data_IF_176501101947
#
_entry.id   IF_176501101947
#
_cell.length_a   1.000
_cell.length_b   1.000
_cell.length_c   1.000
_cell.angle_alpha   90.00
_cell.angle_beta   90.00
_cell.angle_gamma   90.00
#
_symmetry.space_group_name_H-M   'P 1'
#
loop_
_entity.id
_entity.type
_entity.pdbx_description
1 polymer ?
#
# COMPACT_ATOMS: atom_id res chain seq x y z
N UNK A 1 25.18 81.15 55.48
CA UNK A 1 24.73 80.37 55.55
C UNK A 1 23.90 80.43 54.02
N UNK A 2 24.79 79.37 53.43
CA UNK A 2 24.66 78.87 51.82
C UNK A 2 24.74 77.59 51.74
N UNK A 3 23.62 76.63 51.10
CA UNK A 3 23.02 75.21 51.37
C UNK A 3 24.35 75.28 49.86
N UNK A 4 25.16 74.08 49.87
CA UNK A 4 25.49 73.61 48.30
C UNK A 4 24.43 72.21 48.06
N UNK A 5 23.75 72.75 47.44
CA UNK A 5 23.04 71.59 46.79
C UNK A 5 23.96 70.74 45.94
N UNK A 6 24.13 69.61 45.94
CA UNK A 6 24.90 68.38 45.55
C UNK A 6 23.75 67.73 44.11
N UNK A 7 24.08 68.29 42.76
CA UNK A 7 23.39 67.28 41.29
C UNK A 7 23.92 66.30 41.36
N UNK A 8 23.47 65.06 41.92
CA UNK A 8 23.40 63.67 41.41
C UNK A 8 22.57 63.53 39.96
N UNK A 9 23.54 63.47 39.15
CA UNK A 9 23.04 62.92 38.02
C UNK A 9 22.80 61.66 37.39
N UNK A 10 21.47 61.10 37.77
CA UNK A 10 21.65 60.06 37.37
C UNK A 10 22.32 59.24 35.98
N UNK A 11 22.83 58.18 36.25
CA UNK A 11 23.30 57.46 34.68
C UNK A 11 22.54 56.68 34.31
N UNK A 12 21.98 57.10 33.42
CA UNK A 12 20.82 56.45 32.79
C UNK A 12 21.98 55.02 31.67
N UNK A 13 21.25 53.74 32.41
CA UNK A 13 21.81 52.45 32.38
C UNK A 13 22.15 52.40 30.63
N UNK A 14 23.52 51.97 30.45
CA UNK A 14 23.53 51.97 28.51
C UNK A 14 22.99 50.41 28.40
N UNK A 15 22.47 50.84 27.43
CA UNK A 15 21.52 49.35 26.75
C UNK A 15 22.27 48.65 26.00
N UNK A 16 23.03 48.22 26.37
CA UNK A 16 24.28 46.89 25.94
C UNK A 16 23.70 46.07 24.55
N UNK A 17 23.47 47.21 23.32
CA UNK A 17 22.97 46.60 22.17
C UNK A 17 23.75 45.45 21.99
N UNK A 18 25.38 45.08 21.99
CA UNK A 18 25.73 44.02 21.39
C UNK A 18 24.96 43.12 22.22
N UNK A 19 24.80 42.96 23.89
CA UNK A 19 24.19 41.85 24.47
C UNK A 19 22.86 41.29 23.82
N UNK A 20 22.41 42.02 22.90
CA UNK A 20 21.09 41.84 22.62
C UNK A 20 21.04 41.24 20.81
N UNK A 21 22.13 41.52 20.01
CA UNK A 21 22.63 40.88 18.94
C UNK A 21 23.69 39.71 18.70
N UNK A 22 24.34 39.41 19.96
CA UNK A 22 24.60 37.93 20.46
C UNK A 22 23.40 37.23 20.72
N UNK A 23 22.38 37.24 21.69
CA UNK A 23 21.07 36.77 21.86
C UNK A 23 20.52 36.56 20.32
N UNK A 24 20.28 37.29 19.47
CA UNK A 24 19.52 37.58 18.51
C UNK A 24 20.27 36.38 17.41
N UNK A 25 21.66 36.59 17.08
CA UNK A 25 22.48 35.36 16.34
C UNK A 25 22.25 33.55 16.65
N UNK A 26 22.75 33.52 18.22
CA UNK A 26 22.39 32.45 18.97
C UNK A 26 21.24 31.97 18.98
N UNK A 27 20.08 32.37 18.67
CA UNK A 27 18.70 32.29 18.39
C UNK A 27 18.45 31.32 17.18
N UNK A 28 19.31 32.67 16.23
CA UNK A 28 18.91 32.26 14.61
C UNK A 28 19.62 31.13 13.85
N UNK A 29 21.12 30.87 14.99
CA UNK A 29 21.73 29.24 14.65
C UNK A 29 21.37 28.37 15.43
N UNK A 30 20.44 28.50 16.48
CA UNK A 30 19.85 27.37 16.89
C UNK A 30 18.38 26.79 16.19
N UNK A 31 17.55 28.22 15.83
CA UNK A 31 16.79 28.00 14.61
C UNK A 31 17.23 27.23 13.57
N UNK A 32 18.25 27.51 12.78
CA UNK A 32 18.66 26.90 11.54
C UNK A 32 19.20 25.58 11.87
N UNK A 33 19.75 25.11 13.23
CA UNK A 33 20.41 23.94 13.58
C UNK A 33 18.64 23.27 13.69
N UNK A 34 17.65 23.09 14.47
CA UNK A 34 16.58 22.68 14.62
C UNK A 34 15.92 22.65 13.41
N UNK A 35 15.69 23.59 12.09
CA UNK A 35 15.42 23.20 10.69
C UNK A 35 15.89 22.20 10.02
N UNK A 36 17.24 22.21 10.56
CA UNK A 36 18.23 20.84 10.06
C UNK A 36 17.84 19.22 10.50
N UNK A 37 18.02 19.76 11.74
CA UNK A 37 17.27 18.52 12.23
C UNK A 37 15.87 18.00 12.20
N UNK A 38 14.80 18.48 12.13
CA UNK A 38 13.75 18.29 11.98
C UNK A 38 13.38 18.03 10.20
N UNK A 39 13.89 18.87 9.20
CA UNK A 39 14.58 18.56 7.91
C UNK A 39 15.09 16.92 7.26
N UNK A 40 16.15 17.09 8.84
CA UNK A 40 16.64 15.29 8.43
C UNK A 40 15.81 14.11 9.24
N UNK A 41 14.91 14.73 10.15
CA UNK A 41 14.11 13.73 10.97
C UNK A 41 12.98 13.84 9.98
N UNK A 42 12.55 14.14 9.33
CA UNK A 42 11.17 14.08 8.46
C UNK A 42 11.20 13.86 6.85
N UNK A 43 12.53 13.48 7.03
CA UNK A 43 12.56 12.67 5.43
C UNK A 43 12.03 11.19 5.64
N UNK A 44 10.80 10.85 5.36
CA UNK A 44 10.13 9.55 5.55
C UNK A 44 11.19 8.61 4.58
N UNK A 45 11.48 7.67 5.65
CA UNK A 45 12.27 6.15 4.79
C UNK A 45 11.92 6.09 3.48
N UNK A 46 13.11 6.96 2.52
CA UNK A 46 12.71 6.22 1.18
C UNK A 46 12.52 4.18 1.35
N UNK A 47 11.39 4.28 1.15
CA UNK A 47 11.11 2.98 1.55
C UNK A 47 11.66 2.58 -0.09
N UNK A 48 12.97 1.54 0.20
CA UNK A 48 13.63 1.30 -0.44
C UNK A 48 12.88 0.44 -1.68
N UNK A 49 12.92 1.45 -2.78
CA UNK A 49 11.71 0.81 -3.72
C UNK A 49 12.30 -0.66 -4.57
N UNK A 50 11.47 -1.83 -3.97
CA UNK A 50 11.54 -2.68 -4.34
C UNK A 50 11.60 -3.13 -5.90
N UNK A 51 12.66 -3.40 -6.36
CA UNK A 51 12.84 -3.63 -7.88
C UNK A 51 12.16 -4.84 -8.30
N UNK A 52 10.73 -4.82 -8.37
CA UNK A 52 9.75 -5.86 -8.51
C UNK A 52 9.79 -5.89 -9.89
N UNK A 53 10.50 -5.09 -10.89
CA UNK A 53 10.93 -5.46 -12.11
C UNK A 53 11.61 -6.12 -12.75
N UNK A 54 13.10 -6.03 -11.73
CA UNK A 54 14.06 -6.68 -12.33
C UNK A 54 13.52 -8.49 -11.56
N UNK A 55 12.62 -9.06 -10.98
CA UNK A 55 12.34 -9.81 -10.39
C UNK A 55 11.09 -10.67 -10.96
N UNK A 56 10.88 -9.89 -11.70
CA UNK A 56 9.53 -10.11 -12.61
C UNK A 56 9.64 -11.11 -14.35
N UNK A 57 9.79 -12.14 -14.10
CA UNK A 57 10.12 -13.27 -15.01
C UNK A 57 8.97 -14.09 -15.76
N UNK A 58 9.76 -14.77 -16.56
CA UNK A 58 8.68 -15.73 -17.51
C UNK A 58 7.27 -14.87 -17.54
N UNK A 59 5.89 -15.45 -17.25
CA UNK A 59 4.68 -14.80 -16.96
C UNK A 59 4.74 -13.63 -16.41
N UNK A 60 5.74 -13.98 -15.44
CA UNK A 60 5.55 -12.41 -14.42
C UNK A 60 6.38 -11.38 -14.78
N UNK A 61 6.47 -11.12 -16.14
CA UNK A 61 7.47 -10.45 -16.99
C UNK A 61 6.10 -9.16 -17.49
N UNK A 62 5.04 -9.72 -17.28
CA UNK A 62 3.80 -8.67 -17.57
C UNK A 62 3.02 -8.49 -16.47
N UNK A 63 3.85 -8.03 -15.24
CA UNK A 63 3.44 -7.51 -14.23
C UNK A 63 3.69 -5.91 -14.48
N UNK A 64 2.16 -4.91 -14.46
CA UNK A 64 2.58 -3.85 -14.67
C UNK A 64 2.78 -3.35 -13.34
N UNK A 65 4.15 -2.42 -12.97
CA UNK A 65 4.78 -2.39 -11.45
C UNK A 65 3.77 -0.92 -11.24
N UNK A 66 3.72 -1.03 -10.36
CA UNK A 66 3.17 0.35 -9.51
C UNK A 66 3.74 0.86 -8.29
N UNK A 67 4.98 1.87 -8.95
CA UNK A 67 5.99 1.92 -7.99
C UNK A 67 5.98 3.03 -6.84
N UNK A 68 5.05 3.99 -7.36
CA UNK A 68 4.92 4.28 -6.39
C UNK A 68 3.38 4.42 -5.33
N UNK A 69 2.83 3.21 -5.44
CA UNK A 69 1.40 2.67 -5.25
C UNK A 69 0.33 3.76 -5.48
N UNK A 70 -0.77 2.35 -5.48
CA UNK A 70 -1.89 3.46 -5.79
C UNK A 70 -3.04 2.66 -4.37
N UNK A 71 -3.86 3.50 -3.94
CA UNK A 71 -4.69 3.37 -2.74
C UNK A 71 -5.80 2.14 -3.45
N UNK A 72 -6.90 1.47 -2.64
CA UNK A 72 -7.41 0.32 -2.72
C UNK A 72 -8.27 0.98 -3.52
N UNK A 73 -9.61 0.48 -4.75
CA UNK A 73 -10.38 1.09 -5.24
C UNK A 73 -11.41 1.16 -3.50
N UNK A 74 -12.14 2.30 -3.50
CA UNK A 74 -13.61 2.73 -2.54
C UNK A 74 -14.46 1.65 -3.31
N UNK A 75 -14.41 0.28 -3.30
CA UNK A 75 -15.78 -0.45 -4.11
C UNK A 75 -15.90 -1.84 -3.27
N UNK A 76 -16.80 -2.22 -2.38
CA UNK A 76 -17.42 -3.22 -2.15
C UNK A 76 -17.84 -4.28 -3.03
N UNK A 77 -17.40 -5.44 -2.17
CA UNK A 77 -17.58 -6.63 -2.81
C UNK A 77 -18.17 -7.94 -1.48
N UNK A 78 -18.31 -9.34 -1.55
CA UNK A 78 -19.02 -9.95 -0.80
C UNK A 78 -17.98 -10.91 -0.48
N UNK A 79 -18.16 -11.03 1.28
CA UNK A 79 -17.28 -11.62 1.79
C UNK A 79 -17.94 -13.33 1.60
N UNK A 80 -16.82 -14.72 2.22
CA UNK A 80 -17.87 -16.10 2.30
C UNK A 80 -19.17 -15.70 3.08
N UNK A 81 -19.09 -14.98 3.83
CA UNK A 81 -20.46 -15.15 4.90
C UNK A 81 -21.67 -13.81 4.22
N UNK A 82 -21.46 -13.34 2.78
CA UNK A 82 -22.34 -12.19 2.28
C UNK A 82 -22.68 -11.29 2.95
N UNK A 83 -21.27 -10.74 3.93
CA UNK A 83 -21.83 -9.64 3.79
C UNK A 83 -20.46 -8.49 3.43
N UNK A 84 -20.72 -7.32 3.16
CA UNK A 84 -20.05 -6.04 2.04
C UNK A 84 -18.88 -5.62 2.79
N UNK A 85 -17.39 -5.95 2.05
CA UNK A 85 -16.36 -5.56 2.53
C UNK A 85 -15.95 -4.84 1.41
N UNK A 86 -14.76 -4.16 1.80
CA UNK A 86 -13.63 -3.10 0.86
C UNK A 86 -12.56 -4.19 0.87
N UNK A 87 -11.57 -4.08 -0.02
CA UNK A 87 -9.98 -4.19 0.15
C UNK A 87 -9.53 -3.86 1.05
N UNK A 88 -9.37 -2.72 1.73
CA UNK A 88 -9.22 -1.71 2.62
C UNK A 88 -9.52 -2.26 4.26
N UNK A 89 -10.36 -3.34 4.27
CA UNK A 89 -10.63 -4.24 5.28
C UNK A 89 -9.71 -5.19 5.71
N UNK A 90 -9.06 -5.97 4.83
CA UNK A 90 -8.26 -6.92 4.77
C UNK A 90 -7.00 -6.24 5.35
N UNK A 91 -6.43 -7.28 6.04
CA UNK A 91 -5.23 -7.22 7.13
C UNK A 91 -4.36 -8.16 6.93
N UNK A 92 -3.23 -7.91 5.51
CA UNK A 92 -2.55 -9.36 5.78
C UNK A 92 -0.95 -8.53 5.24
N UNK A 93 0.01 -8.77 5.25
CA UNK A 93 1.36 -8.15 4.93
C UNK A 93 1.41 -7.94 3.08
N UNK A 94 0.46 -8.89 2.53
CA UNK A 94 0.59 -8.95 0.81
C UNK A 94 -0.79 -9.57 0.90
N UNK A 95 -2.16 -8.73 0.10
CA UNK A 95 -3.31 -9.30 -0.47
C UNK A 95 -3.17 -9.21 -1.82
N UNK A 96 -3.27 -10.60 -2.29
CA UNK A 96 -3.76 -10.52 -3.88
C UNK A 96 -5.08 -11.00 -4.19
N UNK A 97 -5.85 -9.42 -5.11
CA UNK A 97 -7.11 -9.25 -5.27
C UNK A 97 -7.38 -10.48 -7.10
N UNK A 98 -7.51 -11.51 -7.19
CA UNK A 98 -7.96 -12.32 -8.15
C UNK A 98 -9.31 -12.08 -8.61
N UNK A 99 -9.60 -11.18 -9.89
CA UNK A 99 -11.29 -10.96 -10.64
C UNK A 99 -11.14 -12.21 -11.64
N UNK A 100 -12.31 -13.15 -11.35
CA UNK A 100 -12.18 -14.31 -12.18
C UNK A 100 -14.08 -14.20 -12.22
N UNK A 101 -14.38 -15.30 -13.25
CA UNK A 101 -15.38 -15.96 -13.40
C UNK A 101 -15.49 -17.55 -13.91
N UNK A 102 -16.56 -18.01 -13.83
CA UNK A 102 -16.69 -19.44 -13.92
C UNK A 102 -16.85 -19.87 -15.61
N UNK A 103 -17.06 -19.05 -16.50
CA UNK A 103 -16.80 -18.86 -18.14
C UNK A 103 -15.35 -18.68 -18.09
N UNK A 104 -14.64 -18.34 -17.44
CA UNK A 104 -13.20 -17.89 -17.80
C UNK A 104 -12.38 -18.42 -17.59
N UNK A 105 -12.20 -19.15 -19.02
CA UNK A 105 -11.37 -20.95 -18.99
C UNK A 105 -9.93 -20.40 -18.49
N UNK A 106 -8.92 -18.99 -18.47
CA UNK A 106 -7.67 -18.64 -18.20
C UNK A 106 -7.82 -19.07 -17.12
N UNK A 107 -8.76 -17.88 -16.27
CA UNK A 107 -9.23 -17.95 -14.78
C UNK A 107 -9.18 -19.25 -13.92
N UNK A 108 -10.05 -20.06 -14.40
CA UNK A 108 -10.03 -21.86 -13.76
C UNK A 108 -8.79 -22.23 -14.11
N UNK A 109 -8.14 -22.52 -14.83
CA UNK A 109 -6.42 -22.89 -15.00
C UNK A 109 -5.26 -22.11 -14.25
N UNK A 110 -5.42 -21.30 -13.74
CA UNK A 110 -4.51 -20.39 -12.57
C UNK A 110 -5.33 -20.71 -11.02
N UNK A 111 -6.12 -21.12 -10.85
CA UNK A 111 -6.93 -21.27 -9.66
C UNK A 111 -6.34 -22.50 -8.84
N UNK A 112 -5.54 -23.52 -9.37
CA UNK A 112 -5.15 -24.57 -8.13
C UNK A 112 -3.32 -23.86 -8.00
N UNK A 113 -2.71 -22.87 -8.43
CA UNK A 113 -2.01 -22.17 -8.39
C UNK A 113 -1.90 -20.89 -7.31
N UNK A 114 -2.70 -20.39 -8.02
CA UNK A 114 -3.63 -19.16 -6.35
C UNK A 114 -3.20 -20.28 -5.17
N UNK A 115 -4.09 -20.93 -5.04
CA UNK A 115 -4.45 -21.84 -3.83
C UNK A 115 -3.06 -22.74 -3.60
N UNK A 116 -2.05 -22.82 -4.65
CA UNK A 116 -0.71 -23.14 -3.62
C UNK A 116 -0.61 -21.85 -3.31
N UNK A 117 -0.24 -20.91 -3.80
CA UNK A 117 0.29 -19.96 -3.32
C UNK A 117 -0.32 -19.57 -1.90
N UNK A 118 -1.04 -19.49 -1.79
CA UNK A 118 -1.99 -19.32 -0.45
C UNK A 118 -1.15 -20.49 0.89
N UNK A 119 -1.70 -21.74 0.48
CA UNK A 119 -1.05 -21.92 1.00
C UNK A 119 0.81 -22.11 1.31
N UNK A 120 1.33 -21.65 0.73
CA UNK A 120 2.61 -21.58 0.86
C UNK A 120 3.05 -20.59 1.90
N UNK A 121 2.18 -19.54 2.18
CA UNK A 121 2.35 -17.88 2.79
C UNK A 121 1.70 -17.58 4.21
N UNK A 122 0.97 -18.94 4.92
CA UNK A 122 0.01 -18.63 6.18
C UNK A 122 0.56 -17.80 6.91
N UNK A 123 -1.30 -16.89 6.27
CA UNK A 123 -0.74 -15.72 7.49
C UNK A 123 0.05 -14.39 7.07
N UNK A 124 0.47 -14.64 5.70
CA UNK A 124 1.44 -13.81 5.29
C UNK A 124 0.94 -13.23 4.15
N UNK A 125 0.46 -13.90 3.14
CA UNK A 125 -0.28 -13.84 2.35
C UNK A 125 -1.65 -13.99 2.09
N UNK A 126 -2.90 -13.09 1.91
CA UNK A 126 -3.83 -13.74 1.62
C UNK A 126 -4.47 -13.41 0.05
N UNK A 127 -5.19 -14.26 -0.41
CA UNK A 127 -5.41 -14.39 -1.24
C UNK A 127 -7.66 -14.22 -1.91
N UNK A 128 -7.71 -13.75 -2.26
CA UNK A 128 -8.64 -12.89 -2.58
C UNK A 128 -9.59 -13.38 -4.24
N UNK A 129 -10.07 -14.67 -4.56
CA UNK A 129 -10.44 -15.04 -5.07
C UNK A 129 -12.02 -14.13 -5.73
N UNK A 130 -12.66 -12.81 -6.19
CA UNK A 130 -13.59 -12.45 -6.54
C UNK A 130 -14.20 -12.74 -7.83
N UNK A 131 -15.66 -13.46 -7.23
CA UNK A 131 -16.22 -13.59 -8.97
C UNK A 131 -16.98 -13.06 -9.31
N UNK A 132 -17.11 -12.89 -10.16
CA UNK A 132 -17.62 -11.89 -10.88
C UNK A 132 -18.53 -12.37 -12.05
N UNK A 133 -18.94 -13.63 -11.47
CA UNK A 133 -20.55 -14.16 -12.06
C UNK A 133 -21.51 -13.40 -11.53
N UNK A 134 -22.62 -13.47 -12.31
CA UNK A 134 -23.82 -13.03 -11.89
C UNK A 134 -24.93 -13.63 -11.10
N UNK A 135 -25.39 -13.54 -9.63
CA UNK A 135 -25.81 -13.40 -9.18
C UNK A 135 -26.68 -14.66 -9.09
N UNK A 136 -27.07 -15.54 -9.54
CA UNK A 136 -28.04 -16.36 -10.50
C UNK A 136 -27.12 -17.53 -10.63
N UNK A 137 -25.97 -17.24 -10.92
CA UNK A 137 -24.62 -18.41 -11.15
C UNK A 137 -24.02 -18.46 -9.65
N UNK A 138 -24.11 -17.47 -8.49
CA UNK A 138 -23.14 -17.44 -6.94
C UNK A 138 -22.48 -19.13 -6.57
N UNK A 139 -24.34 -20.43 -7.28
CA UNK A 139 -23.75 -21.39 -6.06
C UNK A 139 -22.77 -21.93 -7.09
N UNK A 140 -22.75 -22.23 -8.24
CA UNK A 140 -21.58 -22.52 -9.53
C UNK A 140 -20.04 -22.09 -9.22
N UNK A 141 -20.22 -20.84 -9.18
CA UNK A 141 -18.99 -20.53 -8.28
C UNK A 141 -18.22 -20.90 -7.19
N UNK A 142 -19.22 -21.01 -5.83
CA UNK A 142 -18.80 -20.98 -5.09
C UNK A 142 -19.02 -22.44 -4.57
N UNK A 143 -18.92 -23.52 -5.81
CA UNK A 143 -18.94 -25.07 -5.94
C UNK A 143 -17.30 -25.30 -6.73
N UNK A 144 -16.94 -24.13 -7.51
CA UNK A 144 -15.89 -24.49 -8.63
C UNK A 144 -15.12 -23.69 -7.13
N UNK A 145 -14.82 -22.78 -6.64
CA UNK A 145 -13.58 -22.43 -6.32
C UNK A 145 -13.54 -23.33 -4.85
N UNK A 146 -14.71 -23.89 -4.47
CA UNK A 146 -14.51 -25.14 -3.30
C UNK A 146 -13.18 -25.92 -3.30
N UNK A 147 -13.37 -26.41 -4.57
CA UNK A 147 -12.29 -27.54 -5.55
C UNK A 147 -10.75 -27.39 -5.05
N UNK A 148 -10.64 -25.46 -4.56
CA UNK A 148 -9.31 -25.44 -4.67
C UNK A 148 -8.89 -24.78 -3.15
N UNK A 149 -8.96 -25.40 -2.25
CA UNK A 149 -8.52 -25.01 -0.73
C UNK A 149 -6.97 -24.44 -0.97
N UNK A 150 -6.96 -23.57 0.20
CA UNK A 150 -7.73 -22.81 1.34
C UNK A 150 -8.44 -21.34 0.43
N UNK A 151 -8.12 -21.23 -0.96
CA UNK A 151 -8.86 -20.46 -1.46
C UNK A 151 -10.64 -20.17 -0.51
N UNK A 152 -11.03 -18.68 -0.31
CA UNK A 152 -12.21 -18.75 0.28
C UNK A 152 -12.90 -18.37 -0.84
N UNK A 153 -14.31 -18.17 -1.23
CA UNK A 153 -15.66 -17.17 -2.00
C UNK A 153 -15.66 -16.36 -1.52
N UNK A 154 -15.26 -15.10 -2.25
CA UNK A 154 -15.69 -13.85 -2.98
C UNK A 154 -16.38 -13.64 -4.08
N UNK A 155 -17.58 -12.94 -3.72
CA UNK A 155 -18.56 -12.33 -5.17
C UNK A 155 -18.33 -10.60 -5.68
N UNK A 156 -18.68 -10.22 -6.48
CA UNK A 156 -18.89 -9.21 -6.57
C UNK A 156 -20.04 -9.03 -8.04
N UNK A 157 -21.14 -9.58 -8.20
CA UNK A 157 -22.07 -9.85 -9.08
C UNK A 157 -22.30 -8.43 -9.81
N UNK A 158 -22.22 -7.27 -9.48
CA UNK A 158 -21.66 -6.18 -9.98
C UNK A 158 -20.80 -5.45 -11.13
N UNK A 159 -19.62 -6.25 -10.84
CA UNK A 159 -18.39 -5.69 -11.26
C UNK A 159 -17.71 -4.15 -10.69
N UNK A 160 -18.05 -4.42 -9.49
CA UNK A 160 -17.90 -2.90 -8.86
C UNK A 160 -16.59 -2.60 -8.85
N UNK A 161 -15.80 -3.77 -8.43
CA UNK A 161 -14.26 -3.83 -8.45
C UNK A 161 -13.49 -4.05 -9.89
N UNK A 162 -14.82 -4.67 -11.06
CA UNK A 162 -13.41 -4.39 -12.32
C UNK A 162 -13.81 -2.81 -12.68
N UNK A 163 -14.80 -2.01 -12.48
CA UNK A 163 -14.96 -0.73 -12.93
C UNK A 163 -13.96 0.68 -11.90
N UNK A 164 -13.91 -0.10 -10.98
CA UNK A 164 -13.18 1.05 -9.84
C UNK A 164 -11.91 0.89 -9.72
N UNK A 165 -11.09 -0.06 -10.08
CA UNK A 165 -9.75 0.06 -10.47
C UNK A 165 -9.40 0.82 -11.55
N UNK A 166 -8.28 1.26 -11.02
CA UNK A 166 -7.53 2.64 -11.77
C UNK A 166 -6.20 2.16 -12.74
N UNK A 167 -6.20 1.76 -14.03
CA UNK A 167 -7.46 2.22 -14.91
C UNK A 167 -8.13 0.64 -14.67
N UNK A 168 -9.59 0.81 -15.18
CA UNK A 168 -10.29 -0.33 -14.87
C UNK A 168 -9.48 -1.40 -15.62
N UNK A 169 -10.47 -3.08 -15.04
CA UNK A 169 -9.81 -4.08 -15.64
C UNK A 169 -10.26 -4.27 -17.13
N UNK A 170 -9.67 -4.77 -18.09
CA UNK A 170 -9.90 -4.60 -19.39
C UNK A 170 -10.66 -5.95 -19.77
N UNK A 171 -10.92 -6.88 -18.99
CA UNK A 171 -10.89 -8.66 -18.90
C UNK A 171 -10.34 -9.65 -17.71
N UNK A 172 -10.89 -10.79 -18.31
CA UNK A 172 -10.39 -11.70 -16.61
C UNK A 172 -9.27 -12.80 -17.15
N UNK A 173 -8.61 -13.10 -16.13
CA UNK A 173 -8.56 -12.60 -14.84
C UNK A 173 -8.02 -11.71 -14.92
N UNK A 174 -8.04 -10.45 -13.89
CA UNK A 174 -6.92 -9.55 -13.10
C UNK A 174 -6.61 -9.50 -12.02
N UNK A 175 -5.36 -9.37 -12.10
CA UNK A 175 -4.88 -10.10 -10.60
C UNK A 175 -4.09 -9.00 -10.55
N UNK A 176 -4.36 -8.20 -9.11
CA UNK A 176 -3.76 -6.97 -8.30
C UNK A 176 -3.30 -7.60 -6.82
N UNK A 177 -2.14 -7.12 -6.72
CA UNK A 177 -0.85 -7.32 -5.37
C UNK A 177 -1.49 -5.89 -4.57
N UNK A 178 -1.31 -5.59 -3.38
CA UNK A 178 -1.48 -5.02 -2.53
C UNK A 178 -0.40 -5.64 -1.90
N UNK A 179 0.59 -4.29 -1.10
CA UNK A 179 1.52 -4.26 0.13
C UNK A 179 0.37 -4.12 1.46
N UNK A 180 1.31 -4.68 2.54
CA UNK A 180 1.03 -4.42 4.04
C UNK A 180 0.38 -2.70 4.09
N UNK A 181 0.69 -1.94 3.35
CA UNK A 181 -0.03 -0.55 3.51
C UNK A 181 -1.43 -0.48 2.56
N UNK A 182 -1.59 -1.69 1.97
CA UNK A 182 -2.99 -1.63 0.89
C UNK A 182 -3.44 -0.72 -0.13
N UNK A 183 -1.75 -0.59 -0.86
CA UNK A 183 -1.22 0.18 -1.92
C UNK A 183 -1.27 -1.00 -3.03
N UNK A 184 -1.66 -0.97 -4.03
CA UNK A 184 -1.40 -1.81 -5.28
C UNK A 184 -0.03 -1.55 -5.86
N UNK A 185 0.77 -2.91 -5.97
CA UNK A 185 2.13 -2.55 -6.16
C UNK A 185 2.56 -3.41 -7.32
N UNK A 186 1.42 -4.10 -7.94
CA UNK A 186 1.80 -4.93 -8.97
C UNK A 186 0.02 -5.02 -9.63
N UNK A 187 0.09 -5.71 -11.29
CA UNK A 187 -1.17 -5.53 -11.35
C UNK A 187 -0.52 -6.56 -12.64
N UNK A 188 -1.68 -7.89 -12.98
CA UNK A 188 -1.03 -8.59 -14.11
C UNK A 188 -2.81 -8.92 -14.86
N UNK A 189 -2.77 -8.44 -16.19
CA UNK A 189 -4.28 -8.99 -16.81
C UNK A 189 -3.83 -10.37 -17.50
N UNK A 190 -4.73 -11.16 -17.50
CA UNK A 190 -4.74 -12.53 -18.11
C UNK A 190 -3.82 -13.56 -16.89
N UNK A 191 -4.09 -14.88 -17.45
CA UNK A 191 -3.47 -15.93 -16.14
C UNK A 191 -2.09 -15.90 -15.82
N UNK A 192 -1.99 -16.67 -15.05
CA UNK A 192 -0.83 -17.19 -15.14
C UNK A 192 -0.28 -18.20 -14.23
N UNK A 193 1.06 -18.53 -14.00
CA UNK A 193 1.36 -19.38 -12.79
C UNK A 193 1.76 -19.26 -11.92
N UNK A 194 0.90 -18.71 -10.57
CA UNK A 194 0.78 -17.99 -9.31
C UNK A 194 1.96 -18.98 -8.28
N UNK A 195 1.97 -20.14 -8.75
CA UNK A 195 3.19 -21.01 -8.02
C UNK A 195 4.39 -21.04 -8.10
N UNK A 196 4.71 -20.05 -9.69
CA UNK A 196 5.93 -20.54 -10.20
C UNK A 196 6.90 -19.77 -8.92
N UNK A 197 8.66 -19.72 -9.57
CA UNK A 197 9.24 -19.23 -8.84
C UNK A 197 9.79 -17.67 -9.02
N UNK A 198 8.87 -17.15 -9.99
CA UNK A 198 8.69 -16.18 -10.60
C UNK A 198 8.02 -15.29 -9.62
N UNK A 199 6.73 -15.78 -10.06
CA UNK A 199 5.47 -15.53 -8.89
C UNK A 199 5.80 -15.27 -7.28
N UNK A 200 6.75 -16.33 -7.24
CA UNK A 200 6.98 -16.59 -5.62
C UNK A 200 7.97 -15.22 -5.37
N UNK A 201 9.22 -15.26 -6.40
CA UNK A 201 10.24 -14.09 -6.00
C UNK A 201 9.16 -12.56 -5.73
N UNK A 202 8.13 -11.99 -6.62
CA UNK A 202 7.74 -11.13 -6.35
C UNK A 202 7.14 -10.82 -5.08
N UNK A 203 6.17 -12.06 -4.49
CA UNK A 203 5.92 -12.13 -3.31
C UNK A 203 6.72 -11.86 -2.39
N UNK A 204 7.20 -12.53 -2.24
CA UNK A 204 8.46 -12.64 -1.13
C UNK A 204 9.07 -10.49 -0.76
N UNK A 205 9.53 -10.79 -2.16
CA UNK A 205 10.09 -9.02 -2.02
C UNK A 205 9.12 -8.35 -1.54
N UNK A 206 7.94 -8.16 -1.62
CA UNK A 206 6.77 -7.76 -1.37
C UNK A 206 6.57 -7.53 0.52
N UNK A 207 6.98 -9.01 0.49
CA UNK A 207 6.88 -9.34 2.24
C UNK A 207 8.14 -8.77 2.87
N UNK A 208 9.35 -8.86 2.15
CA UNK A 208 10.61 -8.31 2.92
C UNK A 208 10.42 -6.52 2.86
N UNK A 209 10.03 -6.07 1.89
CA UNK A 209 10.04 -4.46 1.94
C UNK A 209 8.63 -4.01 2.63
N UNK A 210 8.19 -4.64 2.87
CA UNK A 210 6.71 -4.00 4.02
C UNK A 210 7.06 -3.92 5.02
#
# INVERSE_FOLDING_TARGET
MGEIRTNEAGARPRRDWTTYALWGLSLVGLAAVLYVIVGALGKPKTDTAIDLKSLAHGEMAKLEIVSAGKPPPDAAFLDPQGRSIHIADLKAPVVILNLWATWCAPCRQEMPTLAKLQAAYPGKVMVIPVAEDRAEDRDKARDFIGQYGPLPFYQDPKLSMTFALSPPAEGLPTTVIYDRTGHERARLAGGADWNSADARAVVEALLKGS
#
